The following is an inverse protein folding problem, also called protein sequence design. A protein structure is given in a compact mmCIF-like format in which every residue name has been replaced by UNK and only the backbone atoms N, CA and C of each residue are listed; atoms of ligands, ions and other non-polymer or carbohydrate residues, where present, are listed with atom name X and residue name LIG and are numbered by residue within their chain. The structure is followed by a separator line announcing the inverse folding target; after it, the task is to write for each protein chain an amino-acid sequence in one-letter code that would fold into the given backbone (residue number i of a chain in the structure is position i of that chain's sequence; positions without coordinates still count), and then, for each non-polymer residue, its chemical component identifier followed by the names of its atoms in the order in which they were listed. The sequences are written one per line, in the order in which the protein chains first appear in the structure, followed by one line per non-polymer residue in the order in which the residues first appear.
data_IF_461480214866
#
_entry.id   IF_461480214866
#
_cell.length_a   1.000
_cell.length_b   1.000
_cell.length_c   1.000
_cell.angle_alpha   90.00
_cell.angle_beta   90.00
_cell.angle_gamma   90.00
#
_symmetry.space_group_name_H-M   'P 1'
#
loop_
_entity.id
_entity.type
_entity.pdbx_description
1 polymer ?
#
# COMPACT_ATOMS: atom_id res chain seq x y z
N UNK A 1 10.11 -16.72 15.34
CA UNK A 1 9.75 -15.29 14.60
C UNK A 1 8.67 -14.69 14.56
N UNK A 2 7.58 -14.58 15.20
CA UNK A 2 6.41 -13.96 15.86
C UNK A 2 6.77 -13.27 16.66
N UNK A 3 7.29 -14.06 18.08
CA UNK A 3 7.58 -12.99 19.21
C UNK A 3 8.79 -12.03 18.61
N UNK A 4 9.69 -12.29 17.72
CA UNK A 4 10.69 -11.06 17.74
C UNK A 4 9.99 -10.47 17.31
N UNK A 5 9.24 -10.23 15.99
CA UNK A 5 8.23 -9.47 15.05
C UNK A 5 7.10 -8.71 16.21
N UNK A 6 6.60 -9.10 16.99
CA UNK A 6 5.91 -8.81 17.94
C UNK A 6 6.71 -7.68 18.92
N UNK A 7 7.43 -8.36 19.45
CA UNK A 7 8.62 -7.38 20.43
C UNK A 7 9.02 -5.85 19.26
N UNK A 8 9.44 -6.51 18.56
CA UNK A 8 9.84 -4.84 17.19
C UNK A 8 8.74 -4.09 17.22
N UNK A 9 7.74 -4.33 17.22
CA UNK A 9 6.24 -3.70 16.87
C UNK A 9 6.07 -2.99 18.08
N UNK A 10 6.16 -3.45 19.53
CA UNK A 10 5.85 -2.71 20.76
C UNK A 10 6.92 -1.87 21.07
N UNK A 11 8.10 -2.08 20.91
CA UNK A 11 9.20 -1.02 20.61
C UNK A 11 9.03 -0.24 19.79
N UNK A 12 8.32 -0.33 18.83
CA UNK A 12 8.27 1.16 17.52
C UNK A 12 7.23 1.64 17.92
N UNK A 13 6.26 1.17 18.52
CA UNK A 13 4.86 2.02 18.67
C UNK A 13 5.12 2.94 20.02
N UNK A 14 5.77 2.05 21.25
CA UNK A 14 6.14 2.87 22.29
C UNK A 14 7.48 4.08 21.93
N UNK A 15 7.81 4.01 20.83
CA UNK A 15 9.24 4.86 20.94
C UNK A 15 8.48 6.07 20.15
N UNK A 16 7.21 5.39 19.12
CA UNK A 16 6.75 6.77 18.58
C UNK A 16 6.08 7.65 19.06
N UNK A 17 5.23 6.70 20.65
CA UNK A 17 4.33 7.55 21.60
C UNK A 17 5.08 8.39 22.41
N UNK A 18 6.25 8.02 22.66
CA UNK A 18 7.10 8.68 23.92
C UNK A 18 7.64 10.17 22.50
N UNK A 19 8.03 9.96 20.98
CA UNK A 19 8.18 10.96 20.46
C UNK A 19 7.08 11.95 20.39
N UNK A 20 5.99 11.51 19.98
CA UNK A 20 4.57 12.18 19.99
C UNK A 20 4.39 13.05 20.89
N UNK A 21 4.53 12.14 22.58
CA UNK A 21 4.34 13.03 23.65
C UNK A 21 5.47 13.97 23.89
N UNK A 22 6.71 13.89 23.68
CA UNK A 22 7.76 15.24 23.82
C UNK A 22 7.68 16.16 22.71
N UNK A 23 6.86 15.84 21.70
CA UNK A 23 6.19 17.25 20.43
C UNK A 23 5.28 17.56 21.38
N UNK A 24 4.41 16.91 21.97
CA UNK A 24 2.95 17.65 22.15
C UNK A 24 3.80 18.30 23.54
N UNK A 25 4.38 17.89 24.64
CA UNK A 25 5.06 19.08 25.17
C UNK A 25 5.97 20.01 25.18
N UNK A 26 6.68 19.78 23.65
CA UNK A 26 7.28 20.82 23.32
C UNK A 26 6.51 21.72 22.67
N UNK A 27 5.44 21.76 22.71
CA UNK A 27 4.30 22.33 21.52
C UNK A 27 3.58 23.37 22.43
N UNK A 28 3.49 22.80 23.51
CA UNK A 28 2.64 22.94 24.80
C UNK A 28 3.60 23.80 25.47
N UNK A 29 4.80 23.57 26.19
CA UNK A 29 6.05 24.61 26.26
C UNK A 29 6.15 26.05 25.28
N UNK A 30 6.37 25.62 23.81
CA UNK A 30 6.14 26.84 22.93
C UNK A 30 5.39 27.60 23.36
N UNK A 31 3.87 27.24 23.00
CA UNK A 31 2.76 28.21 23.23
C UNK A 31 2.07 28.84 24.61
N UNK A 32 2.23 27.90 25.76
CA UNK A 32 2.18 28.43 27.36
C UNK A 32 3.21 29.58 27.51
N UNK A 33 4.41 29.50 27.01
CA UNK A 33 5.83 30.10 27.66
C UNK A 33 5.48 31.71 27.06
N UNK A 34 5.02 32.31 25.74
CA UNK A 34 5.33 32.75 25.35
C UNK A 34 4.37 33.78 25.90
N UNK A 35 2.65 32.89 26.24
CA UNK A 35 1.85 33.71 26.69
C UNK A 35 1.82 33.67 27.91
N UNK A 36 1.98 32.84 29.14
CA UNK A 36 2.91 33.44 30.00
C UNK A 36 3.82 34.83 30.78
N UNK A 37 4.61 34.31 29.48
CA UNK A 37 5.77 35.82 29.42
C UNK A 37 4.73 36.98 29.19
N UNK A 38 4.09 36.92 28.48
CA UNK A 38 3.47 38.10 27.93
C UNK A 38 2.07 38.63 29.24
N UNK A 39 1.54 37.31 29.77
CA UNK A 39 0.61 37.93 30.75
C UNK A 39 1.67 38.61 32.26
N UNK A 40 2.99 37.84 32.70
CA UNK A 40 3.41 37.98 33.76
C UNK A 40 4.44 39.59 33.25
N UNK A 41 4.81 39.57 32.66
CA UNK A 41 6.15 40.22 32.18
C UNK A 41 5.38 41.69 31.59
N UNK A 42 4.52 41.77 30.97
CA UNK A 42 3.60 42.82 30.22
C UNK A 42 2.31 43.90 30.82
N UNK A 43 1.40 41.88 31.12
CA UNK A 43 -0.01 42.61 31.33
C UNK A 43 0.15 43.67 33.14
N UNK A 44 0.32 42.06 34.43
CA UNK A 44 0.71 42.29 35.25
C UNK A 44 1.69 43.95 35.60
N UNK A 45 2.64 44.09 35.31
CA UNK A 45 3.24 45.49 35.44
C UNK A 45 2.18 46.35 35.27
N UNK A 46 2.04 46.57 34.32
CA UNK A 46 0.89 47.45 33.70
C UNK A 46 -0.18 47.74 33.88
N UNK A 47 -0.90 46.70 35.02
CA UNK A 47 -2.19 47.27 35.91
C UNK A 47 -1.02 47.32 37.08
N UNK A 48 -0.68 47.24 37.52
CA UNK A 48 0.37 47.51 38.77
C UNK A 48 0.96 49.32 38.90
N UNK A 49 1.51 49.63 37.64
CA UNK A 49 2.07 50.78 36.99
C UNK A 49 0.38 51.79 37.13
N UNK A 50 -0.50 51.50 36.26
CA UNK A 50 -1.59 52.03 35.66
C UNK A 50 -2.56 51.84 37.58
N UNK A 51 -2.76 50.99 38.64
CA UNK A 51 -3.05 51.10 39.75
C UNK A 51 -2.26 51.66 40.64
N UNK A 52 -0.84 51.83 40.67
CA UNK A 52 -0.24 53.27 41.14
C UNK A 52 -0.33 54.39 40.81
N UNK A 53 -0.64 55.06 39.90
CA UNK A 53 -0.55 56.15 38.94
C UNK A 53 -2.14 56.79 39.50
N UNK A 54 -2.74 55.88 39.44
CA UNK A 54 -4.36 56.00 39.89
C UNK A 54 -4.74 56.63 41.51
N UNK A 55 -3.58 55.57 42.05
CA UNK A 55 -3.58 56.08 43.67
C UNK A 55 -3.19 57.40 44.34
N UNK A 56 -2.02 57.12 43.52
CA UNK A 56 -1.36 58.27 43.79
C UNK A 56 -1.95 60.25 43.27
N UNK A 57 -2.49 59.67 42.11
CA UNK A 57 -3.69 60.90 41.84
C UNK A 57 -4.59 61.15 42.62
N UNK A 58 -5.35 60.02 43.29
CA UNK A 58 -6.15 60.05 44.42
C UNK A 58 -6.14 60.61 45.35
N UNK A 59 -4.66 60.28 45.93
CA UNK A 59 -3.81 60.58 46.92
C UNK A 59 -3.85 62.15 46.59
N UNK A 60 -3.14 62.51 45.62
CA UNK A 60 -2.77 63.81 45.25
C UNK A 60 -4.16 64.64 45.62
N UNK A 61 -5.13 64.38 44.67
CA UNK A 61 -6.53 64.93 45.22
C UNK A 61 -6.97 65.60 46.37
N UNK A 62 -7.10 64.29 46.98
CA UNK A 62 -7.47 64.47 48.37
C UNK A 62 -6.82 65.48 49.41
N UNK A 63 -5.26 65.18 49.22
CA UNK A 63 -4.46 66.59 49.96
C UNK A 63 -4.65 67.98 49.84
N UNK A 64 -4.67 67.70 47.84
CA UNK A 64 -5.56 69.36 47.65
C UNK A 64 -7.02 69.54 47.95
N UNK A 65 -7.73 69.20 48.17
CA UNK A 65 -9.23 69.42 48.99
C UNK A 65 -9.14 69.24 50.60
N UNK A 66 -8.28 68.34 51.10
CA UNK A 66 -8.17 68.94 52.52
C UNK A 66 -7.57 70.20 52.84
N UNK A 67 -6.29 70.48 52.04
CA UNK A 67 -5.72 72.18 52.10
C UNK A 67 -6.68 72.73 51.77
N UNK A 68 -7.79 72.77 50.56
CA UNK A 68 -8.96 73.94 50.55
C UNK A 68 -9.53 73.94 51.84
N UNK A 69 -9.86 72.76 52.10
CA UNK A 69 -11.60 72.78 53.49
C UNK A 69 -10.73 73.54 54.35
N UNK A 70 -9.50 73.19 54.82
CA UNK A 70 -8.62 73.22 56.03
C UNK A 70 -8.68 75.13 55.55
N UNK A 71 -8.00 76.10 54.36
CA UNK A 71 -7.80 77.02 54.00
C UNK A 71 -9.44 78.02 54.07
N UNK A 72 -10.43 77.21 53.80
CA UNK A 72 -11.87 77.51 53.34
C UNK A 72 -12.26 77.67 55.18
N UNK A 73 -12.10 76.80 56.21
CA UNK A 73 -12.31 76.62 57.53
C UNK A 73 -11.67 77.77 58.13
N UNK A 74 -10.52 78.28 58.42
CA UNK A 74 -9.79 79.11 58.56
C UNK A 74 -10.13 80.22 57.86
N UNK A 75 -9.95 80.82 56.87
CA UNK A 75 -11.17 82.08 56.10
C UNK A 75 -12.05 82.48 57.01
N UNK A 76 -13.37 81.19 56.88
CA UNK A 76 -14.46 81.32 57.63
C UNK A 76 -15.14 82.20 59.41
N UNK A 77 -13.85 81.05 60.10
CA UNK A 77 -13.38 81.28 61.41
C UNK A 77 -12.85 82.81 61.63
N UNK A 78 -11.91 83.42 60.65
CA UNK A 78 -11.48 84.87 60.68
C UNK A 78 -12.83 85.66 60.11
N UNK A 79 -13.59 85.34 59.34
CA UNK A 79 -14.75 86.33 58.74
C UNK A 79 -15.94 86.10 60.04
N UNK A 80 -16.22 85.14 60.83
CA UNK A 80 -16.88 85.31 61.59
C UNK A 80 -16.15 86.29 62.93
N UNK A 81 -14.64 85.96 63.22
CA UNK A 81 -14.61 86.68 63.98
C UNK A 81 -14.19 88.28 63.87
N UNK A 82 -14.04 88.66 62.51
CA UNK A 82 -13.97 89.86 61.96
C UNK A 82 -15.49 90.56 62.15
N UNK A 83 -16.67 89.95 61.94
CA UNK A 83 -18.04 90.38 61.73
C UNK A 83 -18.00 91.54 63.30
N UNK A 84 -17.56 90.99 64.06
CA UNK A 84 -17.81 91.27 65.86
C UNK A 84 -16.32 92.23 66.29
N UNK A 85 -15.28 92.57 65.63
CA UNK A 85 -14.61 94.21 65.58
C UNK A 85 -14.36 94.82 64.80
N UNK A 86 -14.56 96.36 64.75
CA UNK A 86 -14.35 97.17 64.15
C UNK A 86 -13.12 97.55 63.04
N UNK A 87 -13.05 97.85 61.83
CA UNK A 87 -11.82 98.55 60.78
C UNK A 87 -10.36 98.16 61.03
N UNK A 88 -9.78 97.90 62.25
CA UNK A 88 -8.47 97.41 62.10
C UNK A 88 -8.28 96.45 61.63
N UNK A 89 -8.70 95.34 61.97
CA UNK A 89 -8.81 94.20 62.03
C UNK A 89 -8.67 94.15 59.85
N UNK A 90 -9.30 94.82 59.54
CA UNK A 90 -9.37 94.38 57.92
C UNK A 90 -8.05 94.24 57.06
N UNK A 91 -6.99 95.68 57.62
CA UNK A 91 -5.33 95.29 56.85
C UNK A 91 -4.96 93.99 57.25
N UNK A 92 -4.92 93.53 58.24
CA UNK A 92 -4.13 92.44 58.76
C UNK A 92 -5.17 91.27 58.33
N UNK A 93 -6.03 91.16 58.17
CA UNK A 93 -7.18 89.94 57.51
C UNK A 93 -6.54 90.03 56.21
N UNK A 94 -6.15 90.70 55.48
CA UNK A 94 -6.16 90.90 54.27
C UNK A 94 -4.65 90.08 54.23
N UNK A 95 -3.56 90.89 54.83
CA UNK A 95 -2.50 90.46 54.82
C UNK A 95 -2.04 88.69 55.22
N UNK A 96 -2.91 88.42 56.39
CA UNK A 96 -2.93 86.99 56.60
C UNK A 96 -3.55 86.13 55.55
N UNK A 97 -4.94 86.66 54.62
CA UNK A 97 -5.55 85.86 53.59
C UNK A 97 -4.22 85.65 52.64
N UNK A 98 -3.10 86.73 52.34
CA UNK A 98 -2.34 86.68 51.26
C UNK A 98 -1.27 86.05 51.58
N UNK A 99 -0.92 85.75 53.32
CA UNK A 99 0.22 84.88 53.13
C UNK A 99 0.00 83.48 53.00
N UNK A 100 -1.63 83.09 53.17
CA UNK A 100 -2.24 81.96 53.47
C UNK A 100 -2.20 81.29 52.16
N UNK A 101 -2.76 82.04 50.79
CA UNK A 101 -2.74 81.95 49.47
C UNK A 101 -1.10 81.78 48.82
N UNK A 102 -0.27 82.40 49.09
CA UNK A 102 1.20 82.42 48.76
C UNK A 102 1.80 81.12 49.35
N UNK A 103 1.69 80.95 50.64
CA UNK A 103 2.05 79.57 50.89
C UNK A 103 1.44 78.52 50.29
N UNK A 104 -0.34 78.58 49.97
CA UNK A 104 -0.68 77.55 48.94
C UNK A 104 0.02 77.84 47.64
N UNK A 105 0.11 78.80 46.95
CA UNK A 105 0.61 79.26 45.87
C UNK A 105 2.37 78.45 45.60
N UNK A 106 2.57 78.31 46.63
CA UNK A 106 4.10 78.17 46.52
C UNK A 106 4.60 76.45 46.64
N UNK A 107 3.66 75.33 47.60
CA UNK A 107 3.08 74.34 48.14
C UNK A 107 2.87 73.60 46.04
N UNK A 108 1.68 74.16 45.66
CA UNK A 108 0.97 73.15 44.46
C UNK A 108 2.31 73.21 43.28
N UNK A 109 2.66 73.73 42.88
CA UNK A 109 3.82 73.44 41.86
C UNK A 109 5.08 72.46 42.36
N UNK A 110 5.89 72.37 43.74
CA UNK A 110 6.43 71.66 44.40
C UNK A 110 5.95 70.06 44.33
N UNK A 111 4.48 70.19 44.74
CA UNK A 111 3.56 68.89 44.08
C UNK A 111 3.61 68.39 42.70
N UNK A 112 3.44 69.41 41.70
CA UNK A 112 3.11 68.73 40.67
C UNK A 112 4.60 68.35 40.00
N UNK A 113 5.83 69.10 40.57
CA UNK A 113 7.49 68.41 40.31
C UNK A 113 7.53 67.22 40.95
N UNK A 114 7.36 66.51 42.03
CA UNK A 114 7.02 65.58 42.46
C UNK A 114 6.18 64.33 41.97
N UNK A 115 5.36 65.33 41.03
CA UNK A 115 4.58 64.07 40.50
C UNK A 115 4.94 64.00 38.86
N UNK A 116 5.30 64.96 38.20
CA UNK A 116 6.08 64.78 37.15
C UNK A 116 6.96 63.88 37.24
N UNK A 117 7.81 63.79 37.95
CA UNK A 117 9.27 62.99 38.44
C UNK A 117 8.93 61.43 38.22
N UNK A 118 7.86 61.39 39.12
CA UNK A 118 7.41 59.72 39.47
C UNK A 118 6.67 59.52 37.95
N UNK A 119 5.94 59.78 36.99
CA UNK A 119 5.68 59.82 35.90
C UNK A 119 6.90 59.28 35.09
N UNK A 120 7.90 60.33 35.02
CA UNK A 120 8.81 60.20 33.79
C UNK A 120 9.66 58.95 34.39
N UNK A 121 9.97 58.41 35.74
CA UNK A 121 10.60 57.43 36.41
C UNK A 121 10.21 56.19 35.86
N UNK A 122 8.43 56.23 35.88
CA UNK A 122 7.79 54.92 35.29
C UNK A 122 7.84 54.71 34.06
N UNK A 123 7.55 55.68 33.08
CA UNK A 123 7.78 55.73 31.76
C UNK A 123 8.95 55.09 31.43
N UNK A 124 10.25 55.50 32.31
CA UNK A 124 11.85 55.11 32.02
C UNK A 124 11.83 53.44 32.07
N UNK A 125 11.03 53.28 33.13
CA UNK A 125 11.25 51.75 33.70
C UNK A 125 10.54 50.67 32.54
N UNK A 126 9.72 51.60 31.80
CA UNK A 126 8.61 50.74 31.11
C UNK A 126 9.22 50.35 30.15
N UNK A 127 10.23 51.80 29.26
CA UNK A 127 10.82 51.40 27.76
C UNK A 127 11.94 50.42 28.01
N UNK A 128 12.80 50.72 29.35
CA UNK A 128 13.77 49.95 29.55
C UNK A 128 13.66 48.64 29.45
N UNK A 129 12.09 47.96 30.06
CA UNK A 129 11.60 46.74 30.04
C UNK A 129 10.93 46.29 28.55
N UNK A 130 10.11 46.83 27.52
CA UNK A 130 10.51 46.87 26.48
C UNK A 130 11.44 46.48 25.64
N UNK A 131 12.48 47.46 25.69
CA UNK A 131 14.06 47.01 24.87
C UNK A 131 14.22 45.26 25.05
N UNK A 132 14.40 45.19 26.57
CA UNK A 132 14.78 43.92 26.75
C UNK A 132 14.11 42.58 26.26
N UNK A 133 12.33 42.98 26.27
CA UNK A 133 12.06 42.18 25.56
C UNK A 133 11.89 42.35 23.93
N UNK A 134 12.08 42.80 23.31
CA UNK A 134 12.63 42.94 21.72
C UNK A 134 13.82 42.13 21.75
N UNK A 135 14.94 42.56 22.48
CA UNK A 135 16.29 41.89 22.33
C UNK A 135 16.04 40.51 22.23
N UNK A 136 14.61 39.55 23.33
CA UNK A 136 14.59 38.38 23.12
C UNK A 136 14.01 38.26 22.18
N UNK A 137 12.94 38.44 21.46
CA UNK A 137 12.40 38.58 20.42
C UNK A 137 13.59 38.39 19.46
N UNK A 138 14.38 38.85 19.19
CA UNK A 138 15.53 39.24 18.24
C UNK A 138 16.19 37.98 18.26
N UNK A 139 16.09 37.47 19.52
CA UNK A 139 17.37 35.94 19.53
C UNK A 139 16.50 34.60 19.46
N UNK A 140 14.94 35.30 19.79
CA UNK A 140 14.20 33.65 19.09
C UNK A 140 13.52 33.19 18.13
N UNK A 141 13.31 34.35 17.31
CA UNK A 141 12.74 34.48 15.90
C UNK A 141 13.58 33.48 14.93
N UNK A 142 15.17 33.61 15.05
CA UNK A 142 16.10 33.06 13.44
C UNK A 142 15.73 31.62 14.10
N UNK A 143 15.84 30.85 15.64
CA UNK A 143 15.71 29.61 15.69
C UNK A 143 14.66 28.92 15.85
N UNK A 144 13.44 29.68 15.90
CA UNK A 144 11.79 29.31 15.51
C UNK A 144 11.75 28.80 13.75
N UNK A 145 12.39 29.90 13.01
CA UNK A 145 12.71 29.55 11.65
C UNK A 145 12.94 28.96 10.82
N UNK A 146 14.75 28.16 11.68
CA UNK A 146 14.96 27.69 11.83
C UNK A 146 14.60 26.08 11.67
N UNK A 147 14.24 25.76 12.75
CA UNK A 147 13.37 25.15 13.33
C UNK A 147 12.48 24.45 12.50
N UNK A 148 11.58 25.20 12.28
CA UNK A 148 10.23 25.38 11.04
C UNK A 148 10.85 24.94 9.36
N UNK A 149 12.09 25.19 9.61
CA UNK A 149 12.97 24.98 7.88
C UNK A 149 13.35 23.41 7.75
N UNK A 150 13.81 23.31 8.93
CA UNK A 150 14.47 21.76 9.26
C UNK A 150 13.09 20.89 9.15
N UNK A 151 12.20 20.73 10.13
CA UNK A 151 10.48 20.72 10.16
C UNK A 151 10.08 19.93 8.97
N UNK A 152 10.47 21.33 7.92
CA UNK A 152 9.53 21.16 6.64
C UNK A 152 10.22 19.76 5.57
N UNK A 153 11.79 20.11 5.85
CA UNK A 153 12.81 19.19 5.00
C UNK A 153 12.44 18.17 5.45
N UNK A 154 12.18 18.02 6.78
CA UNK A 154 12.10 15.98 7.36
C UNK A 154 10.95 15.48 6.91
N UNK A 155 9.88 16.25 6.58
CA UNK A 155 8.49 15.98 6.10
C UNK A 155 8.71 15.24 4.80
N UNK A 156 9.26 16.44 3.72
CA UNK A 156 10.10 16.43 2.54
C UNK A 156 10.13 15.03 2.31
N UNK A 157 11.70 14.75 3.34
CA UNK A 157 11.99 13.53 2.90
C UNK A 157 11.48 11.93 3.23
N UNK A 158 11.18 12.16 4.29
CA UNK A 158 9.92 11.38 4.84
C UNK A 158 9.06 10.64 3.45
N UNK A 159 8.75 11.65 2.83
CA UNK A 159 7.61 11.78 1.74
C UNK A 159 8.05 11.09 0.27
N UNK A 160 9.64 11.67 0.10
CA UNK A 160 10.10 10.99 -0.99
C UNK A 160 10.53 9.60 -0.75
N UNK A 161 10.72 9.33 0.23
CA UNK A 161 12.05 7.92 0.73
C UNK A 161 10.44 7.18 0.57
N UNK A 162 9.09 7.19 1.15
CA UNK A 162 7.79 6.11 0.95
C UNK A 162 7.38 6.51 -0.22
N UNK A 163 7.44 7.14 -0.88
CA UNK A 163 7.37 7.22 -2.79
C UNK A 163 8.20 6.33 -3.33
N UNK A 164 9.82 6.57 -2.91
CA UNK A 164 10.84 5.73 -3.98
C UNK A 164 10.44 4.15 -3.89
N UNK A 165 10.36 3.73 -1.88
CA UNK A 165 10.29 2.38 -1.60
C UNK A 165 8.67 1.83 -2.51
N UNK A 166 7.26 2.53 -2.32
CA UNK A 166 6.58 2.46 -3.10
C UNK A 166 6.69 1.83 -4.99
N UNK A 167 7.00 2.37 -5.51
CA UNK A 167 7.93 1.86 -6.69
C UNK A 167 8.28 1.23 -6.98
N UNK A 168 9.52 0.79 -6.08
CA UNK A 168 10.16 -0.29 -6.44
C UNK A 168 9.42 -1.55 -5.97
N UNK A 169 8.44 -1.77 -5.25
CA UNK A 169 7.77 -2.88 -4.93
C UNK A 169 6.90 -2.71 -5.53
N UNK A 170 6.02 -1.66 -6.23
CA UNK A 170 5.31 -1.57 -7.51
C UNK A 170 6.16 -2.38 -8.54
N UNK A 171 7.42 -2.20 -9.05
CA UNK A 171 8.13 -2.44 -10.25
C UNK A 171 8.57 -4.02 -9.94
N UNK A 172 8.75 -4.54 -9.05
CA UNK A 172 9.25 -5.95 -8.35
C UNK A 172 8.02 -6.99 -8.62
N UNK A 173 6.76 -6.60 -8.03
CA UNK A 173 5.36 -7.55 -8.19
C UNK A 173 4.86 -7.36 -9.78
N UNK A 174 5.10 -6.32 -10.15
CA UNK A 174 4.81 -6.19 -11.82
C UNK A 174 5.59 -7.06 -12.63
N UNK A 175 7.28 -7.30 -12.31
CA UNK A 175 8.40 -8.21 -12.76
C UNK A 175 7.92 -9.84 -12.56
N UNK A 176 7.18 -9.69 -11.67
CA UNK A 176 6.88 -11.13 -11.38
C UNK A 176 5.82 -11.53 -12.34
N UNK A 177 4.56 -10.58 -11.95
CA UNK A 177 3.69 -11.07 -12.73
C UNK A 177 3.58 -10.95 -14.00
N UNK A 178 4.55 -10.41 -14.68
CA UNK A 178 5.04 -10.35 -16.33
C UNK A 178 5.54 -11.82 -16.50
N UNK A 179 6.70 -12.12 -15.46
CA UNK A 179 7.44 -13.77 -15.62
C UNK A 179 6.24 -14.59 -15.31
N UNK A 180 5.09 -14.54 -14.67
CA UNK A 180 4.03 -15.86 -14.75
C UNK A 180 3.41 -15.45 -15.45
N UNK A 181 3.31 -14.58 -16.11
CA UNK A 181 2.24 -14.66 -17.91
C UNK A 181 3.19 -14.96 -18.87
N UNK A 182 4.00 -14.85 -18.62
CA UNK A 182 5.24 -15.63 -20.40
C UNK A 182 5.36 -16.91 -19.77
N UNK A 183 5.56 -17.56 -18.30
CA UNK A 183 5.65 -18.73 -18.42
C UNK A 183 4.31 -19.64 -18.83
N UNK A 184 3.22 -19.07 -18.08
CA UNK A 184 2.15 -19.53 -18.60
C UNK A 184 1.57 -19.22 -20.69
N UNK A 185 1.99 -18.35 -21.08
CA UNK A 185 1.79 -18.48 -22.17
C UNK A 185 2.93 -19.73 -23.49
N UNK A 186 3.96 -19.63 -22.69
CA UNK A 186 4.76 -20.79 -22.95
C UNK A 186 4.34 -22.13 -23.03
N UNK A 187 3.29 -22.75 -21.60
CA UNK A 187 2.99 -23.64 -21.71
C UNK A 187 1.44 -23.64 -21.82
N UNK A 188 1.39 -23.13 -22.18
CA UNK A 188 -0.38 -22.87 -23.28
C UNK A 188 0.63 -23.36 -25.04
N UNK A 189 1.60 -22.79 -25.32
CA UNK A 189 2.05 -22.87 -26.81
C UNK A 189 2.86 -24.52 -26.76
N UNK A 190 2.86 -24.84 -25.80
CA UNK A 190 3.63 -26.27 -25.81
C UNK A 190 2.62 -27.53 -25.43
N UNK A 191 1.60 -27.13 -24.98
CA UNK A 191 0.23 -27.81 -24.70
C UNK A 191 -0.04 -27.84 -26.30
N UNK A 192 -0.73 -26.57 -27.00
CA UNK A 192 -1.02 -26.69 -28.21
C UNK A 192 -0.07 -27.45 -29.01
N UNK A 193 0.84 -27.63 -29.19
CA UNK A 193 2.06 -28.19 -29.88
C UNK A 193 1.76 -29.64 -30.07
N UNK A 194 1.92 -29.94 -28.90
CA UNK A 194 1.05 -31.50 -28.25
C UNK A 194 0.19 -31.81 -28.90
N UNK A 195 -0.89 -30.77 -28.79
CA UNK A 195 -2.03 -31.51 -29.20
C UNK A 195 -2.12 -31.56 -30.62
N UNK A 196 -1.77 -30.58 -31.41
CA UNK A 196 -1.28 -30.68 -33.06
C UNK A 196 -0.60 -32.20 -33.01
N UNK A 197 0.51 -32.18 -32.81
CA UNK A 197 1.22 -33.22 -33.02
C UNK A 197 0.60 -34.33 -32.91
N UNK A 198 -0.36 -35.28 -31.42
CA UNK A 198 -1.36 -36.05 -31.68
C UNK A 198 -1.81 -36.19 -32.66
N UNK A 199 -2.67 -34.93 -33.21
CA UNK A 199 -3.93 -35.08 -34.09
C UNK A 199 -3.51 -35.51 -35.62
N UNK A 200 -2.52 -34.85 -35.68
CA UNK A 200 -1.67 -35.27 -36.89
C UNK A 200 -1.21 -36.98 -36.89
N UNK A 201 -0.42 -37.26 -36.12
CA UNK A 201 0.23 -38.35 -35.90
C UNK A 201 -1.65 -39.60 -35.92
N UNK A 202 -2.50 -39.50 -35.45
CA UNK A 202 -3.75 -40.21 -35.43
C UNK A 202 -4.37 -39.72 -36.96
N UNK A 203 -4.25 -38.82 -37.61
CA UNK A 203 -4.43 -38.40 -39.28
C UNK A 203 -3.57 -39.51 -40.04
N UNK A 204 -2.35 -39.64 -39.58
CA UNK A 204 -1.35 -40.05 -40.26
C UNK A 204 -1.82 -41.63 -40.19
N UNK A 205 -1.61 -42.15 -39.08
CA UNK A 205 -2.34 -43.46 -38.55
C UNK A 205 -3.31 -44.09 -39.35
N UNK A 206 -4.83 -43.13 -39.36
CA UNK A 206 -5.71 -43.88 -40.13
C UNK A 206 -5.93 -43.50 -41.42
N UNK A 207 -4.79 -42.76 -42.16
CA UNK A 207 -4.62 -42.93 -43.60
C UNK A 207 -3.87 -43.64 -43.90
N UNK A 208 -2.90 -44.37 -43.40
CA UNK A 208 -2.13 -45.39 -43.22
C UNK A 208 -2.81 -46.81 -42.89
N UNK A 209 -3.52 -47.04 -42.17
CA UNK A 209 -4.94 -48.08 -42.17
C UNK A 209 -5.51 -48.39 -43.28
N UNK A 210 -6.07 -46.99 -43.73
CA UNK A 210 -7.00 -46.93 -44.92
C UNK A 210 -6.60 -47.03 -45.99
N UNK A 211 -5.14 -47.02 -46.42
CA UNK A 211 -4.35 -47.27 -47.13
C UNK A 211 -3.80 -49.20 -47.18
N UNK A 212 -3.51 -49.62 -46.61
CA UNK A 212 -3.65 -50.97 -45.72
C UNK A 212 -4.68 -51.83 -46.06
N UNK A 213 -6.07 -51.42 -45.27
CA UNK A 213 -7.35 -51.51 -45.86
C UNK A 213 -7.80 -51.47 -47.60
N UNK A 214 -7.21 -50.91 -47.69
CA UNK A 214 -7.08 -50.56 -49.87
C UNK A 214 -6.05 -51.59 -50.25
N UNK A 215 -5.14 -51.75 -49.79
CA UNK A 215 -4.45 -53.16 -50.54
C UNK A 215 -4.47 -54.05 -49.73
N UNK A 216 -5.15 -54.57 -48.83
CA UNK A 216 -6.08 -56.38 -48.35
C UNK A 216 -6.72 -56.92 -49.48
N UNK A 217 -7.92 -54.76 -49.73
CA UNK A 217 -8.82 -55.54 -50.64
C UNK A 217 -8.55 -56.03 -51.80
N UNK A 218 -7.39 -54.75 -52.54
CA UNK A 218 -6.62 -55.53 -54.19
C UNK A 218 -6.46 -56.80 -53.50
N UNK A 219 -5.56 -57.44 -52.83
CA UNK A 219 -4.84 -58.53 -52.73
C UNK A 219 -5.89 -59.85 -52.53
N UNK A 220 -7.26 -59.94 -51.82
CA UNK A 220 -8.12 -60.38 -51.42
C UNK A 220 -8.73 -61.02 -52.70
N UNK A 221 -8.88 -59.25 -53.65
CA UNK A 221 -9.81 -59.60 -55.09
C UNK A 221 -8.56 -60.61 -56.20
N UNK A 222 -7.62 -60.38 -55.70
CA UNK A 222 -6.72 -61.29 -56.34
C UNK A 222 -6.66 -62.67 -56.23
N UNK A 223 -6.17 -62.82 -55.07
CA UNK A 223 -5.94 -64.09 -54.00
C UNK A 223 -7.46 -65.34 -53.94
N UNK A 224 -8.56 -64.61 -54.36
CA UNK A 224 -10.06 -64.91 -54.56
C UNK A 224 -10.33 -65.35 -56.34
N UNK A 225 -9.59 -64.73 -56.89
CA UNK A 225 -9.71 -65.05 -58.83
C UNK A 225 -8.67 -66.50 -58.29
N UNK A 226 -7.57 -66.47 -57.81
CA UNK A 226 -6.82 -67.58 -57.54
C UNK A 226 -7.26 -68.81 -56.87
N UNK A 227 -7.60 -68.79 -55.87
CA UNK A 227 -8.44 -69.52 -54.90
C UNK A 227 -10.11 -70.10 -55.75
N UNK A 228 -10.58 -69.35 -56.23
CA UNK A 228 -11.82 -69.54 -57.42
C UNK A 228 -11.63 -70.69 -58.35
N UNK A 229 -10.47 -70.65 -59.17
CA UNK A 229 -9.89 -71.13 -60.11
C UNK A 229 -9.28 -72.73 -59.47
N UNK A 230 -9.13 -72.78 -58.57
CA UNK A 230 -8.68 -74.03 -57.83
C UNK A 230 -9.60 -74.73 -57.37
N UNK A 231 -10.92 -73.98 -56.57
CA UNK A 231 -12.04 -74.26 -56.45
C UNK A 231 -12.88 -75.02 -57.12
N UNK A 232 -13.14 -74.33 -58.53
CA UNK A 232 -13.93 -74.65 -59.80
C UNK A 232 -12.82 -75.78 -60.59
N UNK A 233 -11.59 -76.15 -60.26
CA UNK A 233 -10.65 -76.85 -61.09
C UNK A 233 -10.73 -78.88 -59.95
N UNK A 234 -10.72 -78.41 -58.71
CA UNK A 234 -10.19 -79.28 -58.14
C UNK A 234 -11.80 -80.12 -57.88
N UNK A 235 -11.51 -81.43 -57.81
CA UNK A 235 -13.20 -82.69 -57.67
C UNK A 235 -12.82 -83.30 -56.47
N UNK A 236 -11.43 -83.62 -55.53
CA UNK A 236 -11.54 -83.87 -54.35
C UNK A 236 -10.43 -82.91 -53.17
N UNK A 237 -10.34 -83.38 -52.09
CA UNK A 237 -9.58 -82.20 -51.33
C UNK A 237 -7.74 -82.72 -51.21
N UNK A 238 -7.79 -84.16 -51.90
CA UNK A 238 -6.31 -83.94 -52.34
C UNK A 238 -5.78 -83.11 -53.62
N UNK A 239 -6.48 -82.68 -54.18
CA UNK A 239 -6.29 -81.77 -55.38
C UNK A 239 -6.04 -80.47 -54.86
N UNK A 240 -7.17 -80.07 -54.17
CA UNK A 240 -7.17 -78.97 -53.62
C UNK A 240 -6.14 -78.77 -52.89
N UNK A 241 -6.00 -79.68 -52.10
CA UNK A 241 -4.42 -79.38 -50.85
C UNK A 241 -2.61 -79.31 -51.93
N UNK A 242 -2.90 -79.85 -53.07
CA UNK A 242 -1.95 -79.61 -54.23
C UNK A 242 -2.02 -78.20 -54.91
N UNK A 243 -3.29 -78.18 -54.82
CA UNK A 243 -2.89 -76.68 -56.14
C UNK A 243 -2.75 -75.80 -55.11
N UNK A 244 -3.21 -76.23 -54.04
CA UNK A 244 -2.53 -74.27 -52.70
C UNK A 244 -1.04 -75.09 -52.48
N UNK A 245 -0.27 -75.93 -52.86
CA UNK A 245 1.10 -76.01 -52.93
C UNK A 245 1.31 -76.98 -51.47
N UNK A 246 0.14 -77.52 -51.03
CA UNK A 246 0.39 -78.88 -50.09
C UNK A 246 0.94 -80.14 -50.59
N UNK A 247 2.08 -80.88 -50.28
CA UNK A 247 2.36 -82.28 -50.73
C UNK A 247 1.09 -83.35 -50.44
N UNK A 248 0.55 -83.79 -51.31
CA UNK A 248 -0.13 -85.12 -50.87
C UNK A 248 0.11 -86.43 -51.65
N UNK A 249 0.43 -87.56 -51.16
CA UNK A 249 1.13 -88.37 -51.01
C UNK A 249 0.15 -89.43 -52.46
N UNK A 250 0.00 -90.51 -52.15
CA UNK A 250 -0.46 -91.69 -52.73
C UNK A 250 -2.07 -91.50 -52.89
N UNK A 251 -2.64 -90.13 -52.45
CA UNK A 251 -3.88 -89.61 -52.16
C UNK A 251 -4.97 -90.39 -51.21
N UNK A 252 -4.12 -91.84 -50.64
CA UNK A 252 -5.06 -92.39 -49.57
C UNK A 252 -5.56 -91.47 -48.58
N UNK A 253 -6.94 -91.57 -47.85
CA UNK A 253 -7.53 -90.83 -46.63
C UNK A 253 -7.30 -90.49 -45.26
N UNK A 254 -5.95 -91.61 -45.47
CA UNK A 254 -4.90 -91.26 -44.13
C UNK A 254 -3.87 -89.71 -44.74
N UNK A 255 -2.97 -90.16 -45.70
CA UNK A 255 -2.63 -88.83 -46.32
C UNK A 255 -3.14 -87.56 -46.36
N UNK A 256 -4.46 -87.51 -46.81
CA UNK A 256 -5.22 -86.85 -47.30
C UNK A 256 -5.23 -85.49 -45.75
N UNK A 257 -5.54 -86.26 -44.53
CA UNK A 257 -5.86 -85.98 -43.49
C UNK A 257 -4.23 -85.37 -42.82
N UNK A 258 -3.66 -86.29 -42.56
CA UNK A 258 -2.17 -85.15 -42.76
C UNK A 258 -1.78 -84.89 -43.05
N UNK A 259 -1.88 -84.33 -44.54
CA UNK A 259 -1.46 -83.06 -45.83
C UNK A 259 -2.74 -81.76 -44.60
N UNK A 260 -4.15 -82.35 -44.88
CA UNK A 260 -4.96 -81.04 -44.33
C UNK A 260 -4.44 -80.37 -43.21
N UNK A 261 -4.09 -81.25 -41.91
CA UNK A 261 -3.37 -80.72 -40.86
C UNK A 261 -2.60 -79.80 -41.24
N UNK A 262 -1.66 -80.36 -41.80
CA UNK A 262 -0.21 -79.46 -42.04
C UNK A 262 -0.97 -78.30 -42.77
N UNK A 263 -2.08 -78.30 -43.66
CA UNK A 263 -2.49 -76.89 -44.36
C UNK A 263 -2.95 -76.26 -43.35
N UNK A 264 -3.83 -76.83 -42.45
CA UNK A 264 -4.48 -75.67 -41.05
C UNK A 264 -3.34 -75.15 -40.46
N UNK A 265 -2.08 -75.56 -40.43
CA UNK A 265 -0.73 -75.15 -39.53
C UNK A 265 0.10 -74.48 -40.54
N UNK A 266 0.15 -74.02 -41.54
CA UNK A 266 0.43 -73.61 -42.32
C UNK A 266 0.02 -72.24 -42.29
N UNK A 267 -1.34 -72.49 -43.32
CA UNK A 267 -2.32 -70.98 -43.30
C UNK A 267 -3.10 -70.58 -42.17
N UNK A 268 -2.84 -70.57 -41.10
CA UNK A 268 -3.16 -70.11 -39.56
C UNK A 268 -3.28 -68.45 -39.91
N UNK A 269 -4.51 -67.73 -39.74
CA UNK A 269 -4.06 -66.79 -39.62
C UNK A 269 -3.08 -65.97 -38.30
N UNK A 270 -3.34 -66.55 -36.94
CA UNK A 270 -1.96 -66.70 -36.26
C UNK A 270 -0.47 -65.91 -36.54
N UNK A 271 -0.12 -67.22 -37.41
CA UNK A 271 1.27 -67.36 -37.55
C UNK A 271 1.39 -66.56 -38.76
N UNK A 272 0.76 -66.02 -39.68
CA UNK A 272 1.32 -65.00 -40.76
C UNK A 272 1.21 -63.48 -39.83
N UNK A 273 0.57 -63.18 -38.97
CA UNK A 273 0.36 -61.89 -38.54
C UNK A 273 1.14 -61.15 -38.42
N UNK A 274 2.79 -61.53 -38.36
CA UNK A 274 3.58 -60.87 -38.09
C UNK A 274 4.22 -60.70 -39.68
N UNK A 275 3.71 -61.20 -41.10
CA UNK A 275 4.21 -61.61 -41.89
C UNK A 275 3.59 -60.30 -43.06
N UNK A 276 4.14 -60.66 -44.34
CA UNK A 276 4.45 -59.52 -45.41
C UNK A 276 2.03 -59.47 -45.54
N UNK A 277 1.55 -58.12 -45.55
CA UNK A 277 0.58 -57.82 -45.98
C UNK A 277 -0.18 -58.99 -47.34
N UNK A 278 0.14 -59.24 -48.50
CA UNK A 278 0.54 -60.20 -49.40
C UNK A 278 -0.01 -61.60 -48.35
N UNK A 279 0.97 -61.81 -47.82
CA UNK A 279 1.18 -63.29 -47.16
C UNK A 279 0.06 -63.64 -45.81
N UNK A 280 -0.10 -62.73 -45.36
CA UNK A 280 -1.65 -62.42 -44.37
C UNK A 280 -2.90 -63.36 -44.85
N UNK A 281 -2.99 -62.05 -46.39
CA UNK A 281 -4.55 -62.34 -46.84
C UNK A 281 -4.21 -63.66 -47.97
N UNK A 282 -3.07 -64.03 -48.39
CA UNK A 282 -3.21 -65.46 -48.67
C UNK A 282 -3.40 -66.87 -48.03
N UNK A 283 -2.45 -66.32 -46.47
CA UNK A 283 -2.86 -67.33 -45.54
C UNK A 283 -4.57 -67.10 -45.41
N UNK A 284 -5.39 -66.32 -45.22
CA UNK A 284 -6.62 -66.07 -44.48
C UNK A 284 -7.49 -66.52 -45.22
N UNK A 285 -7.40 -66.49 -47.05
CA UNK A 285 -7.78 -66.99 -47.87
C UNK A 285 -7.70 -68.54 -47.92
N UNK A 286 -6.22 -68.75 -48.20
CA UNK A 286 -6.02 -70.47 -48.29
C UNK A 286 -7.06 -71.33 -47.39
N UNK A 287 -6.90 -70.95 -45.93
CA UNK A 287 -7.74 -71.19 -44.63
C UNK A 287 -9.04 -71.48 -44.81
N UNK A 288 -9.93 -70.41 -45.42
CA UNK A 288 -11.68 -70.31 -45.79
C UNK A 288 -11.58 -71.47 -46.68
N UNK A 289 -10.84 -71.30 -47.84
CA UNK A 289 -10.88 -72.37 -48.98
C UNK A 289 -11.01 -73.71 -48.43
N UNK A 290 -10.06 -74.16 -47.49
CA UNK A 290 -9.01 -75.79 -46.69
C UNK A 290 -11.04 -75.90 -45.97
N UNK A 291 -11.24 -75.05 -45.45
CA UNK A 291 -12.31 -74.75 -44.32
C UNK A 291 -13.52 -75.58 -45.19
N UNK A 292 -13.61 -74.60 -45.65
CA UNK A 292 -15.23 -74.42 -46.82
C UNK A 292 -14.89 -76.03 -47.46
N UNK A 293 -14.03 -76.59 -48.07
CA UNK A 293 -13.89 -78.12 -49.12
C UNK A 293 -14.21 -78.90 -48.28
N UNK A 294 -13.47 -79.12 -46.94
CA UNK A 294 -13.55 -79.78 -45.97
C UNK A 294 -15.46 -80.10 -45.50
N UNK A 295 -16.18 -78.69 -45.26
CA UNK A 295 -17.24 -79.91 -45.26
C UNK A 295 -17.81 -80.27 -46.45
N UNK A 296 -17.25 -80.07 -47.54
CA UNK A 296 -17.63 -80.66 -48.47
C UNK A 296 -17.33 -82.36 -49.02
N UNK A 297 -16.32 -82.02 -48.93
CA UNK A 297 -15.26 -83.44 -49.39
C UNK A 297 -15.27 -84.28 -48.31
N UNK A 298 -15.23 -84.10 -46.87
CA UNK A 298 -14.58 -84.42 -45.69
C UNK A 298 -16.05 -84.19 -44.32
N UNK A 299 -17.04 -84.71 -45.19
CA UNK A 299 -18.15 -83.74 -43.89
C UNK A 299 -18.05 -84.91 -42.53
N UNK A 300 -17.54 -86.47 -42.75
CA UNK A 300 -17.58 -87.41 -41.00
C UNK A 300 -16.34 -87.24 -40.39
N UNK A 301 -15.33 -86.02 -40.66
CA UNK A 301 -14.43 -85.79 -40.28
C UNK A 301 -14.41 -84.87 -38.66
#
# INVERSE_FOLDING_TARGET
LLDFVGQLILYLVNFGGQLLLYVVYFVAQLLLSPVIFVVKQLLCPLVNVGGQLLLSLVNFGCQLLLKLVYIGVQLLEKLVNFGGQELLGLKNFDCQVLLLLQNFSDQVPLTLKNFDWLVKNLCGQLVNRFKRINHWFHLALPQLITIALFLALFIYYCYRHSRLLLEEDVAKKLKEFLRRKEAESIRLSELEKRQKQRVEEMRETQKKDLENMKLKEQIRAEVGKEISKIEMTCRDMASVLRGLGITVGNGTSREVRVAYKKALMKFHPDKTSRSDIRQQVEAEEKFKLISRMKDTFLPNL
#
